data_IF_210355798692
#
_entry.id   IF_210355798692
#
_cell.length_a   1.000
_cell.length_b   1.000
_cell.length_c   1.000
_cell.angle_alpha   90.00
_cell.angle_beta   90.00
_cell.angle_gamma   90.00
#
_symmetry.space_group_name_H-M   'P 1'
#
loop_
_entity.id
_entity.type
_entity.pdbx_description
1 polymer ?
#
# COMPACT_ATOMS: atom_id res chain seq x y z
N UNK A 1 23.14 23.82 -24.96
CA UNK A 1 22.41 24.19 -23.70
C UNK A 1 21.48 22.52 -23.66
N UNK A 2 22.00 22.02 -22.13
CA UNK A 2 20.57 21.08 -22.38
C UNK A 2 19.59 21.33 -20.87
N UNK A 3 18.12 21.59 -21.27
CA UNK A 3 17.51 21.84 -20.84
C UNK A 3 17.16 20.23 -19.38
N UNK A 4 17.66 20.85 -18.62
CA UNK A 4 17.21 20.04 -17.45
C UNK A 4 15.63 20.01 -17.27
N UNK A 5 15.07 18.99 -17.82
CA UNK A 5 13.61 19.06 -17.61
C UNK A 5 13.36 18.73 -16.02
N UNK A 6 12.71 19.87 -14.92
CA UNK A 6 12.83 19.15 -13.87
C UNK A 6 11.57 17.72 -13.79
N UNK A 7 12.07 16.50 -13.03
CA UNK A 7 10.93 15.35 -13.17
C UNK A 7 9.53 15.41 -12.84
N UNK A 8 8.82 16.53 -12.55
CA UNK A 8 7.53 17.01 -12.66
C UNK A 8 7.58 17.16 -13.88
N UNK A 9 7.91 18.32 -14.44
CA UNK A 9 7.40 17.91 -16.37
C UNK A 9 7.55 17.36 -17.06
N UNK A 10 8.25 16.25 -16.78
CA UNK A 10 8.55 14.66 -17.40
C UNK A 10 7.40 14.22 -16.93
N UNK A 11 7.13 13.87 -15.82
CA UNK A 11 5.64 13.30 -15.85
C UNK A 11 4.22 14.02 -16.53
N UNK A 12 4.46 15.55 -15.88
CA UNK A 12 3.12 15.63 -17.36
C UNK A 12 3.29 15.66 -18.61
N UNK A 13 3.91 15.42 -18.95
CA UNK A 13 4.10 15.54 -20.54
C UNK A 13 3.74 13.89 -20.49
N UNK A 14 3.77 12.96 -19.38
CA UNK A 14 3.96 11.53 -19.71
C UNK A 14 2.11 11.44 -19.20
N UNK A 15 2.29 12.04 -18.50
CA UNK A 15 0.01 12.19 -18.53
C UNK A 15 -0.99 12.30 -19.23
N UNK A 16 -0.16 13.67 -20.27
CA UNK A 16 -0.84 14.09 -21.31
C UNK A 16 -0.79 13.34 -22.12
N UNK A 17 0.23 12.56 -22.79
CA UNK A 17 0.34 11.76 -23.40
C UNK A 17 -0.32 10.24 -23.19
N UNK A 18 -0.48 10.29 -22.16
CA UNK A 18 -1.17 8.67 -22.08
C UNK A 18 -3.01 9.38 -21.84
N UNK A 19 -3.20 10.42 -21.73
CA UNK A 19 -4.57 10.96 -21.62
C UNK A 19 -5.24 10.92 -23.38
N UNK A 20 -3.91 11.09 -24.00
CA UNK A 20 -3.95 10.77 -25.51
C UNK A 20 -4.20 9.23 -25.62
N UNK A 21 -3.45 8.21 -25.48
CA UNK A 21 -3.51 6.85 -25.82
C UNK A 21 -2.57 6.65 -26.49
N UNK A 22 -1.53 7.26 -26.09
CA UNK A 22 -0.45 7.06 -26.64
C UNK A 22 0.44 6.05 -26.16
N UNK A 23 0.78 4.77 -27.10
CA UNK A 23 1.15 3.62 -26.52
C UNK A 23 2.55 3.59 -25.91
N UNK A 24 3.62 4.23 -26.45
CA UNK A 24 4.81 4.77 -25.84
C UNK A 24 4.63 5.62 -24.78
N UNK A 25 3.79 6.07 -24.35
CA UNK A 25 3.48 6.80 -23.31
C UNK A 25 3.42 6.02 -22.12
N UNK A 26 1.97 5.10 -22.49
CA UNK A 26 2.24 4.01 -21.12
C UNK A 26 3.10 3.35 -20.99
N UNK A 27 3.75 2.74 -22.37
CA UNK A 27 4.92 1.36 -21.70
C UNK A 27 5.74 2.35 -21.03
N UNK A 28 6.54 3.70 -21.18
CA UNK A 28 7.19 4.78 -20.22
C UNK A 28 6.66 4.54 -19.44
N UNK A 29 5.13 4.46 -18.87
CA UNK A 29 4.39 5.09 -17.34
C UNK A 29 4.37 3.67 -17.08
N UNK A 30 4.04 1.86 -17.28
CA UNK A 30 4.54 1.01 -17.04
C UNK A 30 6.02 1.06 -16.60
N UNK A 31 6.81 0.72 -17.09
CA UNK A 31 8.88 0.58 -17.05
C UNK A 31 8.63 1.62 -16.15
N UNK A 32 8.49 2.83 -15.41
CA UNK A 32 9.19 3.51 -14.85
C UNK A 32 8.53 3.33 -13.12
N UNK A 33 7.11 2.87 -13.61
CA UNK A 33 6.29 2.61 -12.23
C UNK A 33 6.48 1.53 -11.53
N UNK A 34 6.22 0.09 -12.55
CA UNK A 34 5.90 -1.31 -12.45
C UNK A 34 6.75 -1.66 -10.93
N UNK A 35 8.16 -1.38 -11.05
CA UNK A 35 8.86 -2.08 -10.05
C UNK A 35 8.32 -1.75 -8.29
N UNK A 36 7.66 -0.46 -8.01
CA UNK A 36 7.09 0.35 -7.16
C UNK A 36 5.69 -0.19 -6.56
N UNK A 37 4.86 -0.21 -7.89
CA UNK A 37 3.75 -0.81 -7.96
C UNK A 37 4.07 -2.25 -7.43
N UNK A 38 4.56 -2.54 -7.82
CA UNK A 38 4.79 -4.08 -7.50
C UNK A 38 5.18 -4.87 -5.86
N UNK A 39 5.99 -4.11 -5.50
CA UNK A 39 6.59 -3.86 -4.06
C UNK A 39 4.96 -3.32 -3.24
N UNK A 40 3.80 -2.21 -3.22
CA UNK A 40 2.98 -2.38 -3.28
C UNK A 40 1.91 -3.66 -3.02
N UNK A 41 1.80 -4.32 -4.29
CA UNK A 41 1.18 -5.59 -4.66
C UNK A 41 1.48 -6.76 -3.90
N UNK A 42 2.58 -6.89 -3.78
CA UNK A 42 3.31 -7.92 -2.79
C UNK A 42 3.00 -7.61 -1.26
N UNK A 43 3.21 -6.16 -0.94
CA UNK A 43 2.68 -6.03 0.70
C UNK A 43 1.43 -6.64 0.92
N UNK A 44 0.57 -6.50 0.17
CA UNK A 44 -0.77 -7.20 0.56
C UNK A 44 -1.01 -8.57 0.36
N UNK A 45 -0.36 -9.10 -1.01
CA UNK A 45 -0.93 -9.89 -1.68
C UNK A 45 -0.10 -11.25 -1.50
N UNK A 46 1.36 -10.73 -0.52
CA UNK A 46 2.62 -11.71 -0.69
C UNK A 46 3.25 -11.92 -2.05
N UNK A 47 4.73 -12.76 -1.96
CA UNK A 47 5.04 -12.73 -3.59
C UNK A 47 4.41 -13.69 -4.23
N UNK A 48 3.78 -13.59 -5.40
CA UNK A 48 3.41 -14.61 -6.15
C UNK A 48 2.59 -14.31 -7.54
N UNK A 49 1.75 -15.04 -8.00
CA UNK A 49 0.89 -14.76 -9.54
C UNK A 49 -0.42 -13.84 -9.21
N UNK A 50 -0.52 -13.94 -7.81
CA UNK A 50 -1.70 -12.87 -7.38
C UNK A 50 -1.85 -11.76 -7.94
N UNK A 51 -0.02 -11.23 -6.76
CA UNK A 51 0.17 -9.87 -6.82
C UNK A 51 0.80 -9.55 -8.49
N UNK A 52 1.12 -10.04 -9.38
CA UNK A 52 1.61 -10.35 -10.86
C UNK A 52 0.46 -9.50 -11.66
N UNK A 53 -1.01 -10.50 -11.17
CA UNK A 53 -2.24 -10.07 -11.69
C UNK A 53 -2.53 -9.18 -11.41
N UNK A 54 -2.88 -8.45 -10.01
CA UNK A 54 -3.10 -7.23 -9.53
C UNK A 54 -2.17 -5.96 -10.13
N UNK A 55 -0.95 -6.29 -10.12
CA UNK A 55 -0.46 -5.26 -11.46
C UNK A 55 -0.66 -5.45 -12.19
N UNK A 56 -0.64 -6.10 -13.21
CA UNK A 56 -1.73 -5.85 -14.44
C UNK A 56 -2.94 -4.91 -14.63
N UNK A 57 -3.35 -5.58 -13.98
CA UNK A 57 -5.12 -5.25 -13.95
C UNK A 57 -4.89 -3.55 -13.14
N UNK A 58 -4.41 -3.38 -12.13
CA UNK A 58 -4.29 -1.92 -11.97
C UNK A 58 -3.83 -1.09 -12.58
N UNK A 59 -2.63 -1.41 -13.57
CA UNK A 59 -2.21 -0.47 -15.11
C UNK A 59 -3.27 -0.43 -15.93
N UNK A 60 -3.66 -1.54 -16.06
CA UNK A 60 -4.98 -1.42 -17.24
C UNK A 60 -5.73 -0.36 -16.50
N UNK A 61 -6.47 -0.31 -15.14
CA UNK A 61 -7.22 0.34 -14.95
C UNK A 61 -6.73 2.22 -14.49
N UNK A 62 -5.47 1.90 -14.19
CA UNK A 62 -4.61 3.54 -14.70
C UNK A 62 -4.73 4.27 -16.05
N UNK A 63 -4.74 3.37 -16.85
CA UNK A 63 -4.87 4.06 -18.19
C UNK A 63 -6.23 4.03 -18.95
N UNK A 64 -7.53 3.48 -18.52
CA UNK A 64 -9.00 3.59 -18.47
C UNK A 64 -8.68 4.86 -18.17
N UNK A 65 -8.49 4.74 -16.27
CA UNK A 65 -9.31 5.89 -16.10
C UNK A 65 -8.37 6.69 -15.97
N UNK A 66 -7.49 7.12 -16.77
CA UNK A 66 -6.49 8.85 -16.64
C UNK A 66 -6.75 9.74 -16.85
N UNK A 67 -8.07 10.41 -17.39
CA UNK A 67 -8.60 11.21 -17.66
C UNK A 67 -8.97 11.43 -16.20
N UNK A 68 -9.45 11.10 -15.15
CA UNK A 68 -9.72 11.45 -13.54
C UNK A 68 -8.46 11.94 -13.05
N UNK A 69 -7.30 11.77 -13.69
CA UNK A 69 -6.58 12.30 -12.64
C UNK A 69 -5.92 13.87 -13.18
N UNK A 70 -6.31 14.70 -11.94
CA UNK A 70 -6.61 15.99 -11.45
C UNK A 70 -5.38 16.94 -11.36
N UNK A 71 -4.73 16.12 -11.51
CA UNK A 71 -2.47 16.89 -11.14
C UNK A 71 -3.02 17.52 -9.70
N UNK A 72 -3.66 16.92 -8.70
CA UNK A 72 -3.75 17.31 -7.41
C UNK A 72 -2.83 16.03 -6.71
N UNK A 73 -1.91 16.59 -6.61
CA UNK A 73 -0.78 15.20 -6.00
C UNK A 73 0.34 15.03 -7.29
N UNK A 74 0.76 13.79 -6.77
CA UNK A 74 1.77 12.92 -7.43
C UNK A 74 1.35 11.29 -8.42
N UNK A 75 1.42 11.47 -9.39
CA UNK A 75 1.15 10.70 -10.70
C UNK A 75 1.47 9.16 -9.93
N UNK A 76 2.84 8.71 -9.21
CA UNK A 76 2.56 7.89 -8.63
C UNK A 76 1.64 7.66 -7.59
N UNK A 77 1.24 8.37 -6.39
CA UNK A 77 0.90 8.99 -5.42
C UNK A 77 -0.94 8.02 -5.96
N UNK A 78 -1.39 8.70 -6.95
CA UNK A 78 -2.81 8.19 -7.80
C UNK A 78 -2.74 6.90 -8.65
N UNK A 79 -1.23 6.74 -8.98
CA UNK A 79 -1.21 4.94 -9.08
C UNK A 79 -0.97 3.96 -8.22
N UNK A 80 -0.70 4.07 -6.87
CA UNK A 80 -0.38 3.34 -5.81
C UNK A 80 -1.78 3.57 -5.49
N UNK A 81 -2.55 4.04 -5.33
CA UNK A 81 -3.91 4.16 -4.71
C UNK A 81 -5.08 3.16 -5.48
N UNK A 82 -4.32 3.58 -6.95
CA UNK A 82 -5.49 2.48 -7.56
C UNK A 82 -4.95 0.96 -7.01
N UNK A 83 -3.31 0.85 -7.20
CA UNK A 83 -2.79 -0.58 -7.18
C UNK A 83 -3.46 -1.20 -5.47
N UNK A 84 -3.25 -0.01 -4.62
CA UNK A 84 -4.03 -0.59 -3.03
C UNK A 84 -5.44 -1.07 -2.88
N UNK A 85 -6.35 -0.47 -3.77
CA UNK A 85 -7.46 -0.60 -3.76
C UNK A 85 -8.01 -2.19 -4.77
N UNK A 86 -6.84 -2.36 -6.05
CA UNK A 86 -7.18 -3.63 -6.57
C UNK A 86 -6.66 -4.76 -5.50
N UNK A 87 -5.71 -4.14 -4.64
CA UNK A 87 -4.91 -5.27 -3.86
C UNK A 87 -6.06 -5.80 -2.46
N UNK A 88 -6.75 -4.77 -2.43
CA UNK A 88 -7.92 -4.87 -1.37
C UNK A 88 -8.99 -5.93 -1.73
N UNK A 89 -9.14 -5.71 -3.42
CA UNK A 89 -10.84 -5.87 -3.96
C UNK A 89 -10.32 -7.62 -3.76
N UNK A 90 -8.57 -7.92 -4.45
CA UNK A 90 -8.46 -9.06 -4.89
C UNK A 90 -8.16 -10.20 -3.44
N UNK A 91 -7.96 -9.34 -2.17
CA UNK A 91 -8.01 -10.16 -1.19
C UNK A 91 -9.38 -10.37 -0.57
N UNK A 92 -11.13 -9.46 -0.44
CA UNK A 92 -11.54 -9.80 -0.51
C UNK A 92 -12.15 -10.60 -1.54
N UNK A 93 -12.10 -10.96 -2.78
CA UNK A 93 -12.70 -12.19 -3.74
C UNK A 93 -12.19 -13.72 -3.26
N UNK A 94 -10.73 -13.52 -3.01
CA UNK A 94 -10.36 -14.87 -1.88
C UNK A 94 -10.72 -15.21 -0.68
N UNK A 95 -11.50 -14.14 -0.13
CA UNK A 95 -12.28 -14.76 1.34
C UNK A 95 -11.34 -14.24 2.43
N UNK A 96 -10.14 -14.05 2.31
CA UNK A 96 -9.22 -14.14 3.30
C UNK A 96 -9.01 -12.60 4.23
N UNK A 97 -10.09 -11.80 3.58
CA UNK A 97 -9.89 -10.70 4.92
C UNK A 97 -11.31 -10.76 5.67
N UNK A 98 -11.24 -11.65 6.61
CA UNK A 98 -11.53 -11.40 7.70
C UNK A 98 -11.30 -10.89 8.76
N UNK A 99 -11.89 -9.98 9.33
CA UNK A 99 -11.74 -8.73 10.69
C UNK A 99 -12.61 -9.85 11.53
N UNK A 100 -11.78 -10.21 12.46
CA UNK A 100 -12.56 -10.23 13.59
C UNK A 100 -12.81 -9.53 14.62
N UNK A 101 -13.39 -9.15 15.47
CA UNK A 101 -13.44 -7.95 16.50
C UNK A 101 -13.68 -9.48 17.81
N UNK A 102 -12.34 -10.39 17.86
CA UNK A 102 -12.06 -10.51 18.43
C UNK A 102 -11.63 -10.35 20.00
N UNK A 103 -12.35 -9.49 21.05
CA UNK A 103 -11.78 -9.03 22.09
C UNK A 103 -10.74 -9.87 22.96
N UNK A 104 -9.51 -9.67 22.25
CA UNK A 104 -8.74 -10.20 23.12
C UNK A 104 -7.55 -8.84 24.02
N UNK A 105 -8.12 -8.91 25.00
CA UNK A 105 -7.36 -7.86 25.98
C UNK A 105 -5.86 -7.74 26.05
N UNK A 106 -5.12 -6.98 25.03
CA UNK A 106 -3.63 -6.81 25.18
C UNK A 106 -3.68 -5.65 25.71
N UNK A 107 -3.29 -4.97 26.75
CA UNK A 107 -2.63 -4.45 27.75
C UNK A 107 -1.86 -3.38 26.23
N UNK A 108 -1.71 -2.01 26.32
CA UNK A 108 -1.30 -1.27 24.99
C UNK A 108 0.30 -0.74 26.05
N UNK A 109 1.44 -1.13 25.96
CA UNK A 109 2.32 -0.45 26.64
C UNK A 109 2.60 0.74 25.80
N UNK A 110 3.20 2.20 26.03
CA UNK A 110 3.24 2.84 25.31
C UNK A 110 5.14 2.24 24.57
N UNK A 111 4.28 2.32 23.23
CA UNK A 111 5.47 2.33 21.82
C UNK A 111 7.09 3.31 21.85
N UNK A 112 7.36 3.27 22.95
CA UNK A 112 8.71 4.06 22.03
C UNK A 112 9.74 3.69 21.31
N UNK A 113 10.24 4.80 20.93
CA UNK A 113 10.95 4.20 19.22
C UNK A 113 11.95 3.10 19.37
N UNK A 114 12.02 2.31 19.67
CA UNK A 114 12.68 0.87 19.27
C UNK A 114 13.17 0.32 17.84
N UNK A 115 12.51 1.33 17.20
CA UNK A 115 12.79 0.95 15.78
C UNK A 115 13.86 1.41 14.67
N UNK A 116 15.04 2.21 15.73
CA UNK A 116 16.00 2.72 14.96
C UNK A 116 17.31 1.97 14.71
N UNK A 117 16.89 0.63 14.89
CA UNK A 117 18.43 -0.09 14.59
C UNK A 117 17.77 -1.14 13.74
N UNK A 118 16.82 -1.31 13.09
CA UNK A 118 16.49 -2.65 12.25
C UNK A 118 16.58 -2.24 10.84
N UNK A 119 17.40 -3.21 9.92
CA UNK A 119 17.57 -2.81 8.88
C UNK A 119 16.10 -3.29 7.71
N UNK A 120 15.99 -2.45 6.92
CA UNK A 120 14.43 -2.26 6.31
C UNK A 120 13.89 -3.63 6.15
N UNK A 121 14.61 -4.83 5.80
CA UNK A 121 14.19 -5.86 5.23
C UNK A 121 13.52 -6.89 6.38
N UNK A 122 14.26 -7.05 7.72
CA UNK A 122 13.81 -7.32 8.99
C UNK A 122 12.50 -7.08 9.43
N UNK A 123 12.52 -5.05 9.24
CA UNK A 123 11.02 -4.88 9.28
C UNK A 123 10.13 -5.33 8.29
N UNK A 124 10.56 -5.37 7.54
CA UNK A 124 9.22 -6.13 6.81
C UNK A 124 9.16 -7.74 6.69
N UNK A 125 9.93 -8.15 6.94
CA UNK A 125 10.08 -9.65 7.54
C UNK A 125 8.79 -9.85 8.44
N UNK A 126 8.98 -8.94 9.62
CA UNK A 126 8.06 -8.75 11.07
C UNK A 126 6.45 -8.14 10.44
N UNK A 127 6.16 -7.73 9.54
CA UNK A 127 5.11 -6.78 9.08
C UNK A 127 4.37 -7.82 8.75
N UNK A 128 5.14 -8.42 6.99
CA UNK A 128 4.88 -9.82 6.49
C UNK A 128 4.11 -10.88 7.64
N UNK A 129 4.42 -11.73 8.95
CA UNK A 129 4.43 -12.05 9.93
C UNK A 129 2.93 -12.25 10.87
N UNK A 130 2.84 -10.59 10.41
CA UNK A 130 1.11 -10.27 10.85
C UNK A 130 0.33 -11.11 10.36
N UNK A 131 -1.11 -11.40 10.68
CA UNK A 131 -2.09 -11.85 10.32
C UNK A 131 -2.93 -10.32 9.62
N UNK A 132 -3.43 -10.73 8.84
CA UNK A 132 -3.86 -10.52 7.63
C UNK A 132 -4.57 -9.38 7.66
N UNK A 133 -5.73 -9.27 9.09
CA UNK A 133 -6.02 -8.29 9.66
C UNK A 133 -5.72 -7.14 10.22
N UNK A 134 -4.49 -7.14 10.64
CA UNK A 134 -3.61 -6.44 11.56
C UNK A 134 -2.49 -5.59 10.46
N UNK A 135 -2.27 -6.58 9.64
CA UNK A 135 -1.05 -6.16 8.51
C UNK A 135 -1.38 -4.95 7.18
N UNK A 136 -2.80 -5.62 7.30
CA UNK A 136 -3.69 -4.93 6.03
C UNK A 136 -4.01 -3.47 7.01
N UNK A 137 -4.23 -2.99 8.07
CA UNK A 137 -4.91 -2.34 8.71
C UNK A 137 -3.32 -1.09 9.21
N UNK A 138 -2.42 -1.70 9.34
CA UNK A 138 -1.35 -1.52 9.45
C UNK A 138 -0.37 -0.65 8.30
N UNK A 139 -0.14 -1.70 7.39
CA UNK A 139 -0.08 -1.03 6.27
C UNK A 139 -0.57 0.46 5.49
N UNK A 140 -1.87 0.39 5.51
CA UNK A 140 -2.90 0.94 4.84
C UNK A 140 -2.47 2.59 5.89
N UNK A 141 -2.17 2.65 7.32
CA UNK A 141 -2.25 3.40 8.57
C UNK A 141 -0.98 4.12 8.49
N UNK A 142 0.32 3.11 8.54
CA UNK A 142 1.28 3.74 8.47
C UNK A 142 2.46 3.54 7.81
N UNK A 143 2.35 2.87 6.27
CA UNK A 143 2.95 3.11 5.34
C UNK A 143 2.17 4.00 4.13
N UNK A 144 0.96 3.76 3.99
CA UNK A 144 0.60 4.72 2.79
C UNK A 144 -0.41 5.74 3.31
N UNK A 145 -0.42 6.07 4.88
CA UNK A 145 -0.92 7.20 5.04
C UNK A 145 -2.50 7.78 5.60
N UNK A 146 -3.10 6.58 4.99
CA UNK A 146 -4.82 7.03 5.66
C UNK A 146 -5.34 6.66 6.79
N UNK A 147 -6.38 8.24 7.46
CA UNK A 147 -6.64 7.98 8.81
C UNK A 147 -7.81 6.70 8.86
N UNK A 148 -8.10 6.36 9.81
CA UNK A 148 -9.19 5.40 10.07
C UNK A 148 -10.36 5.33 10.07
N UNK A 149 -10.79 6.45 9.53
CA UNK A 149 -12.20 6.85 8.90
C UNK A 149 -11.76 5.99 7.32
N UNK A 150 -11.05 6.78 6.58
CA UNK A 150 -10.47 5.88 5.36
C UNK A 150 -10.42 4.57 5.05
N UNK A 151 -9.84 4.26 6.14
CA UNK A 151 -9.46 2.94 6.26
C UNK A 151 -10.83 1.94 7.03
N UNK A 152 -11.83 2.42 8.04
CA UNK A 152 -12.73 2.05 7.72
C UNK A 152 -13.66 1.95 6.36
N UNK A 153 -14.01 3.34 5.49
CA UNK A 153 -14.37 2.99 4.56
C UNK A 153 -14.14 2.09 3.21
N UNK A 154 -12.62 2.06 2.89
CA UNK A 154 -11.72 1.06 2.36
C UNK A 154 -11.91 -0.08 2.89
N UNK A 155 -12.13 -0.63 3.74
CA UNK A 155 -12.53 -2.23 4.65
C UNK A 155 -13.72 -2.57 5.08
N UNK A 156 -14.75 -1.44 4.78
CA UNK A 156 -15.65 -1.68 5.41
C UNK A 156 -16.28 -2.46 6.79
N UNK A 157 -15.33 -1.79 7.46
CA UNK A 157 -15.51 -2.05 8.86
C UNK A 157 -15.97 -0.79 10.03
N UNK A 158 -15.72 -0.46 11.12
CA UNK A 158 -15.95 0.52 11.58
C UNK A 158 -14.50 1.01 11.99
N UNK A 159 -14.71 2.43 12.60
CA UNK A 159 -13.47 3.18 12.43
C UNK A 159 -12.64 2.66 13.83
N UNK A 160 -13.66 2.39 15.39
CA UNK A 160 -12.82 1.71 16.28
C UNK A 160 -12.05 0.17 15.74
N UNK A 161 -12.93 0.05 14.81
CA UNK A 161 -12.09 -1.97 14.58
C UNK A 161 -11.04 -1.41 14.30
N UNK A 162 -10.65 -0.35 13.33
CA UNK A 162 -9.74 -0.11 12.65
C UNK A 162 -8.77 1.04 13.46
N UNK A 163 -8.62 1.32 14.54
CA UNK A 163 -8.04 1.63 15.55
C UNK A 163 -7.49 0.18 16.58
N UNK A 164 -8.42 -0.54 16.41
CA UNK A 164 -8.12 -1.85 17.60
C UNK A 164 -6.84 -2.81 16.89
N UNK A 165 -7.44 -3.10 15.68
CA UNK A 165 -6.18 -3.42 14.28
C UNK A 165 -5.38 -3.06 14.49
N UNK A 166 -5.17 -1.52 14.47
CA UNK A 166 -3.68 -0.85 14.64
C UNK A 166 -2.88 -1.22 15.50
N UNK A 167 -3.69 -0.85 16.94
CA UNK A 167 -2.74 -1.58 17.92
C UNK A 167 -2.46 -2.65 18.72
N UNK A 168 -3.18 -3.33 18.07
CA UNK A 168 -2.63 -4.68 18.42
C UNK A 168 -1.63 -5.24 17.36
N UNK A 169 -1.88 -4.33 15.78
CA UNK A 169 -0.71 -4.65 14.72
C UNK A 169 0.49 -4.34 15.69
N UNK A 170 1.03 -2.86 16.56
CA UNK A 170 2.01 -2.70 16.92
C UNK A 170 2.71 -3.41 17.80
N UNK A 171 1.35 -3.87 19.31
CA UNK A 171 2.17 -4.64 20.28
C UNK A 171 2.52 -5.98 19.70
N UNK A 172 2.35 -7.05 18.70
CA UNK A 172 2.55 -8.08 18.19
C UNK A 172 4.12 -7.54 17.43
N UNK A 173 4.24 -6.57 16.72
CA UNK A 173 5.20 -5.90 16.18
C UNK A 173 6.35 -5.84 17.54
N UNK A 174 6.31 -5.01 18.48
CA UNK A 174 7.09 -4.62 19.88
C UNK A 174 7.17 -6.02 20.48
N UNK A 175 6.45 -6.95 20.35
CA UNK A 175 6.95 -8.07 21.16
C UNK A 175 7.81 -9.15 20.28
N UNK A 176 7.54 -9.29 18.85
CA UNK A 176 8.65 -9.76 18.14
C UNK A 176 10.09 -8.95 17.76
N UNK A 177 10.00 -7.57 17.99
CA UNK A 177 11.11 -7.27 17.78
C UNK A 177 12.00 -7.45 19.35
N UNK A 178 11.48 -6.99 20.68
CA UNK A 178 11.65 -7.93 21.63
C UNK A 178 12.20 -9.47 22.03
N UNK A 179 11.65 -10.11 21.36
CA UNK A 179 12.52 -11.05 21.18
C UNK A 179 13.73 -11.42 20.28
N UNK A 180 13.71 -10.32 18.81
CA UNK A 180 15.22 -10.49 18.29
C UNK A 180 16.67 -9.66 19.08
N UNK A 181 16.17 -8.98 20.46
CA UNK A 181 17.01 -7.84 21.21
C UNK A 181 17.41 -9.10 22.35
N UNK A 182 16.76 -10.25 22.81
CA UNK A 182 17.37 -10.90 23.56
C UNK A 182 18.45 -12.01 22.80
#
# INVERSE_FOLDING_TARGET
MTHIFSSQTIERELVQACKRRDRKAQEATFKRFAGKMMAVCKRYLGAGPLAEDVLMEGFMKVFTKIDLFQEQGSFEGWIRRIMVNEALMALRKEGKMKFQDTDFGYEIGQVEDAYMNLQVEELNKLIESLPLGYKTVFNLYAIEGYNHQEIAEMLGIQEGTSKSQLSRARGLLQQKLNKLHV
#
